data_IF_672867161303
#
_entry.id   IF_672867161303
#
_cell.length_a   1.000
_cell.length_b   1.000
_cell.length_c   1.000
_cell.angle_alpha   90.00
_cell.angle_beta   90.00
_cell.angle_gamma   90.00
#
_symmetry.space_group_name_H-M   'P 1'
#
loop_
_entity.id
_entity.type
_entity.pdbx_description
1 polymer ?
#
# COMPACT_ATOMS: atom_id res chain seq x y z
N UNK A 1 5.47 0.99 5.06
CA UNK A 1 4.03 1.02 4.85
C UNK A 1 3.13 -0.20 4.72
N UNK A 2 1.94 -0.48 5.83
CA UNK A 2 1.33 -1.73 5.94
C UNK A 2 0.22 -1.53 4.37
N UNK A 3 0.46 -2.33 3.38
CA UNK A 3 0.03 -2.08 2.38
C UNK A 3 -1.23 -2.68 2.20
N UNK A 4 -1.88 -3.32 3.29
CA UNK A 4 -2.86 -4.28 3.16
C UNK A 4 -3.79 -4.44 4.62
N UNK A 5 -4.72 -4.09 4.71
CA UNK A 5 -5.11 -3.90 5.72
C UNK A 5 -5.75 -5.70 6.29
N UNK A 6 -5.36 -5.59 7.39
CA UNK A 6 -5.32 -7.19 8.18
C UNK A 6 -6.57 -7.70 7.86
N UNK A 7 -7.70 -6.78 8.56
CA UNK A 7 -9.09 -6.99 8.01
C UNK A 7 -9.43 -7.65 6.48
N UNK A 8 -8.80 -6.99 5.74
CA UNK A 8 -9.36 -8.04 4.07
C UNK A 8 -8.76 -9.24 4.23
N UNK A 9 -7.57 -9.62 4.42
CA UNK A 9 -6.61 -10.98 4.52
C UNK A 9 -7.54 -11.59 5.83
N UNK A 10 -8.05 -11.15 6.65
CA UNK A 10 -8.99 -12.29 7.41
C UNK A 10 -10.39 -12.78 7.19
N UNK A 11 -11.05 -11.33 5.89
CA UNK A 11 -12.00 -11.90 5.10
C UNK A 11 -11.82 -12.67 4.36
N UNK A 12 -10.76 -12.39 3.63
CA UNK A 12 -10.15 -13.69 2.10
C UNK A 12 -9.79 -14.77 2.60
N UNK A 13 -9.14 -14.79 3.83
CA UNK A 13 -8.44 -16.16 4.74
C UNK A 13 -10.33 -17.01 4.78
N UNK A 14 -11.31 -16.54 5.71
CA UNK A 14 -12.32 -17.15 5.61
C UNK A 14 -12.98 -17.66 4.53
N UNK A 15 -13.06 -16.80 3.65
CA UNK A 15 -13.57 -17.12 2.38
C UNK A 15 -13.14 -18.39 1.51
N UNK A 16 -11.69 -18.44 1.62
CA UNK A 16 -11.16 -19.63 1.00
C UNK A 16 -10.88 -20.93 2.10
N UNK A 17 -11.33 -20.78 3.63
CA UNK A 17 -11.56 -21.50 3.99
C UNK A 17 -9.81 -21.78 5.14
N UNK A 18 -9.14 -20.79 4.80
CA UNK A 18 -7.67 -20.70 5.48
C UNK A 18 -8.37 -20.09 6.81
N UNK A 19 -6.87 -20.06 8.14
CA UNK A 19 -7.34 -19.89 9.58
C UNK A 19 -5.88 -19.22 9.81
N UNK A 20 -6.23 -18.52 10.88
CA UNK A 20 -5.10 -18.29 11.57
C UNK A 20 -4.35 -17.17 10.76
N UNK A 21 -4.70 -16.24 10.17
CA UNK A 21 -3.81 -14.95 9.57
C UNK A 21 -3.11 -14.58 10.47
N UNK A 22 -1.76 -14.53 10.31
CA UNK A 22 -0.64 -13.84 11.05
C UNK A 22 0.26 -12.57 9.37
N UNK A 23 0.84 -12.14 10.38
CA UNK A 23 1.67 -10.87 9.62
C UNK A 23 3.23 -11.36 9.86
N UNK A 24 3.93 -11.99 9.32
CA UNK A 24 5.26 -12.07 9.76
C UNK A 24 6.18 -10.91 8.72
N UNK A 25 7.01 -9.94 9.19
CA UNK A 25 7.89 -8.59 8.35
C UNK A 25 6.56 -7.86 7.33
N UNK A 26 6.77 -8.25 6.24
CA UNK A 26 5.93 -8.17 5.08
C UNK A 26 4.90 -8.98 4.44
N UNK A 27 4.95 -10.07 4.88
CA UNK A 27 4.46 -11.43 4.21
C UNK A 27 3.52 -11.63 4.91
N UNK A 28 2.10 -12.06 4.26
CA UNK A 28 1.23 -12.36 5.34
C UNK A 28 1.04 -14.28 5.39
N UNK A 29 1.23 -15.05 6.60
CA UNK A 29 1.17 -16.59 6.28
C UNK A 29 -0.13 -16.83 6.91
N UNK A 30 -0.81 -17.77 6.38
CA UNK A 30 -2.07 -18.60 7.18
C UNK A 30 -2.30 -20.15 6.96
N UNK A 31 -2.93 -20.84 8.19
CA UNK A 31 -2.71 -22.33 7.77
C UNK A 31 -4.30 -22.34 6.73
N UNK A 32 -4.12 -23.16 5.55
CA UNK A 32 -4.24 -24.07 4.22
C UNK A 32 -5.56 -24.61 4.74
N UNK A 33 -6.50 -25.13 4.06
CA UNK A 33 -7.84 -25.74 4.00
C UNK A 33 -6.92 -27.10 4.42
N UNK A 34 -7.39 -28.03 6.00
CA UNK A 34 -6.69 -29.29 6.05
C UNK A 34 -4.81 -29.39 6.33
N UNK A 35 -4.35 -28.08 6.03
CA UNK A 35 -3.08 -27.58 6.33
C UNK A 35 -2.97 -27.52 7.56
N UNK A 36 -1.40 -28.35 8.61
CA UNK A 36 -1.24 -28.29 10.03
C UNK A 36 0.41 -27.26 9.95
N UNK A 37 0.52 -26.56 8.98
CA UNK A 37 1.84 -25.98 8.67
C UNK A 37 1.54 -24.34 8.00
N UNK A 38 1.65 -23.01 8.47
CA UNK A 38 1.41 -21.57 8.33
C UNK A 38 1.99 -21.86 6.79
N UNK A 39 1.44 -21.08 5.51
CA UNK A 39 1.85 -20.81 4.10
C UNK A 39 1.77 -19.50 4.30
N UNK A 40 2.79 -18.97 3.42
CA UNK A 40 2.43 -17.06 3.01
C UNK A 40 1.29 -17.76 2.03
N UNK A 41 0.93 -16.41 2.20
CA UNK A 41 -0.55 -16.28 1.08
C UNK A 41 -0.36 -16.02 -0.13
N UNK A 42 -0.74 -16.41 -1.33
CA UNK A 42 -0.63 -16.01 -2.68
C UNK A 42 -0.43 -15.12 -2.82
N UNK A 43 0.28 -14.34 -3.55
CA UNK A 43 0.71 -13.19 -3.90
C UNK A 43 -0.44 -12.75 -5.48
N UNK A 44 -0.86 -13.61 -5.72
CA UNK A 44 -1.95 -13.33 -6.60
C UNK A 44 -3.57 -13.38 -5.72
N UNK A 45 -3.42 -13.96 -4.71
CA UNK A 45 -4.62 -13.57 -3.74
C UNK A 45 -4.57 -12.20 -3.31
N UNK A 46 -3.25 -11.83 -2.70
CA UNK A 46 -2.63 -10.53 -2.54
C UNK A 46 -3.41 -9.40 -3.39
N UNK A 47 -2.83 -9.97 -4.42
CA UNK A 47 -3.27 -8.62 -6.12
C UNK A 47 -4.76 -8.30 -6.17
N UNK A 48 -5.33 -9.90 -6.16
CA UNK A 48 -6.78 -9.74 -5.88
C UNK A 48 -7.60 -8.58 -4.53
N UNK A 49 -6.95 -9.25 -3.62
CA UNK A 49 -7.73 -8.47 -2.37
C UNK A 49 -7.26 -6.69 -2.74
N UNK A 50 -5.96 -6.61 -3.06
CA UNK A 50 -6.01 -5.13 -3.01
C UNK A 50 -6.76 -4.30 -4.74
N UNK A 51 -7.01 -5.44 -5.59
CA UNK A 51 -7.70 -4.80 -6.97
C UNK A 51 -8.89 -4.66 -6.29
N UNK A 52 -9.99 -5.48 -5.31
CA UNK A 52 -10.85 -5.50 -4.91
C UNK A 52 -11.44 -4.15 -4.22
N UNK A 53 -10.63 -3.90 -3.12
CA UNK A 53 -11.46 -2.97 -1.54
C UNK A 53 -9.73 -1.64 -1.74
N UNK A 54 -9.15 -1.86 -2.68
CA UNK A 54 -8.54 -0.38 -3.13
C UNK A 54 -6.88 -0.20 -2.28
N UNK A 55 -7.11 1.50 -2.10
CA UNK A 55 -5.77 1.74 -1.44
C UNK A 55 -5.68 1.30 0.56
N UNK A 56 -4.93 0.72 0.79
CA UNK A 56 -5.15 0.85 2.40
C UNK A 56 -4.93 2.06 3.25
N UNK A 57 -5.40 2.20 3.93
CA UNK A 57 -5.28 3.35 5.07
C UNK A 57 -3.51 4.04 4.69
N UNK A 58 -2.73 3.68 4.49
CA UNK A 58 -1.90 3.98 5.04
C UNK A 58 -1.22 4.51 3.99
N UNK A 59 -1.24 4.08 2.34
CA UNK A 59 -1.34 3.99 1.37
C UNK A 59 -2.22 5.38 0.86
N UNK A 60 -3.68 5.48 1.67
CA UNK A 60 -4.22 6.77 1.47
C UNK A 60 -3.76 8.17 1.89
N UNK A 61 -2.97 8.06 3.65
CA UNK A 61 -2.45 9.02 4.10
C UNK A 61 -1.24 9.47 3.12
N UNK A 62 -0.21 8.80 2.64
CA UNK A 62 0.84 8.79 1.96
C UNK A 62 -0.03 9.52 0.38
N UNK A 63 -0.83 9.32 -0.47
CA UNK A 63 -1.46 9.79 -1.62
C UNK A 63 -2.26 11.09 -1.10
N UNK A 64 -2.53 11.35 0.12
CA UNK A 64 -3.12 12.53 0.58
C UNK A 64 -1.80 13.74 1.13
N UNK A 65 -0.79 13.34 1.31
CA UNK A 65 0.31 13.92 1.68
C UNK A 65 0.95 14.06 0.29
N UNK A 66 0.90 13.44 -0.38
CA UNK A 66 1.59 13.67 -2.49
C UNK A 66 0.60 14.58 -3.17
N UNK A 67 -0.21 14.84 -3.00
CA UNK A 67 -1.86 15.72 -2.87
C UNK A 67 -1.40 17.26 -2.39
N UNK A 68 -1.21 17.29 -1.15
CA UNK A 68 -0.78 18.27 -0.09
C UNK A 68 0.00 19.34 -0.50
N UNK A 69 1.14 18.07 -0.72
CA UNK A 69 2.50 18.83 -1.09
C UNK A 69 2.76 19.41 -2.78
N UNK A 70 1.66 19.01 -3.45
CA UNK A 70 1.43 19.51 -4.48
C UNK A 70 0.91 20.58 -4.41
N UNK A 71 -0.35 20.93 -4.00
CA UNK A 71 -0.70 22.06 -3.44
C UNK A 71 -0.35 22.90 -3.12
N UNK A 72 0.37 22.92 -2.06
CA UNK A 72 1.62 23.70 -1.72
C UNK A 72 3.14 24.22 -2.34
N UNK A 73 3.22 23.31 -3.32
CA UNK A 73 4.29 23.71 -4.16
C UNK A 73 4.03 24.50 -5.18
N UNK A 74 2.91 24.44 -6.09
CA UNK A 74 1.78 25.11 -6.71
C UNK A 74 1.73 26.66 -5.79
N UNK A 75 1.44 26.84 -4.82
CA UNK A 75 1.01 28.63 -4.01
C UNK A 75 2.92 28.52 -3.79
N UNK A 76 3.53 27.65 -3.49
CA UNK A 76 4.69 28.68 -3.57
C UNK A 76 5.75 28.84 -4.80
N UNK A 77 5.34 28.07 -5.73
CA UNK A 77 5.76 28.93 -6.73
C UNK A 77 5.05 29.78 -7.55
N UNK A 78 3.70 30.14 -6.92
CA UNK A 78 3.19 31.27 -7.84
C UNK A 78 4.11 32.67 -6.79
N UNK A 79 4.12 32.32 -5.76
CA UNK A 79 4.51 33.80 -4.51
C UNK A 79 6.06 33.58 -4.67
N UNK A 80 6.92 32.57 -5.24
CA UNK A 80 8.43 32.82 -5.67
C UNK A 80 8.73 33.10 -7.25
N UNK A 81 7.82 32.91 -7.99
CA UNK A 81 7.29 33.58 -9.49
C UNK A 81 8.47 32.32 -10.26
N UNK A 82 9.27 31.27 -8.93
CA UNK A 82 10.00 30.44 -9.14
C UNK A 82 9.71 29.06 -10.44
N UNK A 83 10.23 28.14 -10.76
CA UNK A 83 9.56 26.33 -11.15
C UNK A 83 10.42 25.92 -10.25
N UNK A 84 11.11 26.03 -9.62
CA UNK A 84 11.69 24.91 -8.63
C UNK A 84 11.23 24.52 -7.60
N UNK A 85 10.42 25.39 -6.54
CA UNK A 85 9.34 24.34 -5.92
C UNK A 85 8.49 22.84 -6.53
N UNK A 86 7.98 23.12 -7.76
CA UNK A 86 7.52 22.62 -8.83
C UNK A 86 8.19 20.57 -8.91
N UNK A 87 9.45 21.51 -9.18
CA UNK A 87 10.34 20.42 -9.67
C UNK A 87 10.44 19.24 -8.04
N UNK A 88 10.20 19.69 -7.03
CA UNK A 88 10.65 19.46 -5.29
C UNK A 88 9.75 18.35 -5.23
N UNK A 89 8.30 18.82 -5.71
CA UNK A 89 7.23 18.51 -5.27
C UNK A 89 7.28 17.05 -6.53
N UNK A 90 7.16 17.54 -7.55
CA UNK A 90 7.62 15.84 -8.18
C UNK A 90 8.12 15.12 -7.87
N UNK A 91 9.33 15.16 -7.36
CA UNK A 91 10.81 14.66 -6.51
C UNK A 91 10.02 13.62 -5.71
N UNK A 92 9.19 14.26 -4.99
CA UNK A 92 8.66 13.59 -3.39
C UNK A 92 7.67 12.86 -4.12
N UNK A 93 6.41 13.27 -5.57
CA UNK A 93 5.93 12.26 -5.46
C UNK A 93 6.32 10.84 -6.68
N UNK A 94 7.63 11.14 -6.88
CA UNK A 94 8.14 10.09 -7.53
C UNK A 94 8.71 9.36 -6.53
N UNK A 95 9.28 9.61 -5.17
CA UNK A 95 9.24 8.96 -4.07
C UNK A 95 8.45 8.16 -3.41
N UNK A 96 7.08 8.87 -3.25
CA UNK A 96 6.16 8.60 -2.57
C UNK A 96 5.86 7.28 -3.58
N UNK A 97 5.54 7.35 -4.67
CA UNK A 97 4.89 6.26 -5.60
C UNK A 97 6.04 4.97 -5.08
N UNK A 98 7.15 5.33 -5.50
CA UNK A 98 8.58 3.99 -5.60
C UNK A 98 8.34 3.43 -3.95
N UNK A 99 7.92 4.33 -3.00
CA UNK A 99 7.27 3.45 -2.17
C UNK A 99 6.50 2.79 -1.98
N UNK A 100 5.28 3.24 -2.88
CA UNK A 100 4.13 2.46 -2.69
C UNK A 100 4.06 0.86 -3.84
N UNK A 101 4.81 1.19 -4.62
CA UNK A 101 5.00 -0.31 -5.54
C UNK A 101 5.88 -1.54 -4.01
N UNK A 102 4.94 -2.49 -4.23
CA UNK A 102 4.79 -3.56 -3.41
C UNK A 102 6.34 -4.51 -4.39
N UNK A 103 7.31 -4.34 -3.57
CA UNK A 103 8.35 -5.59 -3.98
C UNK A 103 7.65 -6.59 -4.87
N UNK A 104 7.96 -6.83 -5.69
CA UNK A 104 7.49 -8.27 -6.33
C UNK A 104 8.83 -9.16 -5.68
N UNK A 105 8.94 -9.88 -4.94
CA UNK A 105 9.74 -10.37 -4.23
C UNK A 105 9.04 -12.13 -4.14
#
# INVERSE_FOLDING_TARGET
MNHFCDEWIQEWCFDNGWTDPFKDRSQYWAFPPHGVMPLPIPVQALRLIKSQKGFSVDEQRWCLAAIATAIFAAASSYVLASPMPLVAAFGFCAFTVAQMDVEEI
#
